data_IF_480072207563
#
_entry.id   IF_480072207563
#
_cell.length_a   1.000
_cell.length_b   1.000
_cell.length_c   1.000
_cell.angle_alpha   90.00
_cell.angle_beta   90.00
_cell.angle_gamma   90.00
#
_symmetry.space_group_name_H-M   'P 1'
#
loop_
_entity.id
_entity.type
_entity.pdbx_description
1 polymer ?
#
# COMPACT_ATOMS: atom_id res chain seq x y z
N UNK A 1 -22.60 -5.29 -27.43
CA UNK A 1 -20.86 -5.30 -27.51
C UNK A 1 -20.39 -3.69 -28.32
N UNK A 2 -19.28 -2.89 -27.37
CA UNK A 2 -18.53 -2.42 -27.33
C UNK A 2 -17.60 -2.03 -26.42
N UNK A 3 -16.89 -2.95 -26.44
CA UNK A 3 -15.25 -2.90 -25.46
C UNK A 3 -14.39 -1.59 -25.95
N UNK A 4 -15.35 -0.72 -24.80
CA UNK A 4 -14.35 0.42 -24.18
C UNK A 4 -13.19 -0.20 -23.71
N UNK A 5 -12.44 -0.97 -24.11
CA UNK A 5 -10.96 -1.07 -24.17
C UNK A 5 -10.15 0.54 -23.53
N UNK A 6 -9.93 0.77 -22.56
CA UNK A 6 -9.09 1.99 -22.27
C UNK A 6 -7.94 2.61 -23.30
N UNK A 7 -7.73 3.32 -23.48
CA UNK A 7 -6.17 3.51 -24.39
C UNK A 7 -4.96 2.82 -24.04
N UNK A 8 -4.10 1.97 -24.43
CA UNK A 8 -3.16 1.01 -24.01
C UNK A 8 -2.43 2.28 -22.66
N UNK A 9 -2.42 2.15 -22.23
CA UNK A 9 -2.23 2.85 -20.76
C UNK A 9 -0.46 2.50 -20.21
N UNK A 10 -0.28 2.00 -21.06
CA UNK A 10 1.51 2.41 -20.83
C UNK A 10 2.07 3.24 -21.70
N UNK A 11 2.63 3.82 -20.76
CA UNK A 11 3.57 4.77 -20.71
C UNK A 11 2.53 6.33 -21.06
N UNK A 12 1.79 6.24 -20.49
CA UNK A 12 1.06 7.78 -20.42
C UNK A 12 1.84 8.46 -19.71
N UNK A 13 2.36 10.12 -20.31
CA UNK A 13 2.98 11.07 -19.83
C UNK A 13 2.37 11.80 -18.56
N UNK A 14 2.75 11.84 -17.52
CA UNK A 14 2.29 12.20 -15.87
C UNK A 14 2.52 13.50 -15.53
N UNK A 15 1.85 14.42 -15.34
CA UNK A 15 2.84 15.10 -14.01
C UNK A 15 2.34 15.02 -12.59
N UNK A 16 3.34 15.50 -11.84
CA UNK A 16 3.27 14.62 -10.45
C UNK A 16 3.21 16.19 -9.90
N UNK A 17 2.45 16.05 -9.09
CA UNK A 17 1.87 17.47 -8.01
C UNK A 17 2.28 17.34 -6.57
N UNK A 18 2.37 17.77 -5.83
CA UNK A 18 2.59 17.24 -4.09
C UNK A 18 2.69 19.10 -3.17
N UNK A 19 1.77 19.20 -2.35
CA UNK A 19 1.45 20.44 -1.61
C UNK A 19 2.16 20.02 -0.23
N UNK A 20 3.38 20.87 0.31
CA UNK A 20 3.71 21.04 1.35
C UNK A 20 2.68 21.63 2.20
N UNK A 21 2.19 21.30 3.49
CA UNK A 21 1.56 21.48 4.55
C UNK A 21 2.73 22.16 5.05
N UNK A 22 3.79 21.68 5.31
CA UNK A 22 4.38 22.21 6.85
C UNK A 22 4.84 21.01 7.24
N UNK A 23 4.65 19.67 7.42
CA UNK A 23 4.43 18.46 7.75
C UNK A 23 5.92 18.02 7.71
N UNK A 24 6.69 17.52 8.91
CA UNK A 24 8.20 17.52 8.86
C UNK A 24 8.28 16.15 7.25
N UNK A 25 7.21 15.30 7.72
CA UNK A 25 7.35 14.01 6.44
C UNK A 25 7.28 14.56 4.78
N UNK A 26 7.25 15.85 4.33
CA UNK A 26 6.37 15.94 2.93
C UNK A 26 7.84 15.16 2.06
N UNK A 27 7.59 14.78 1.31
CA UNK A 27 8.37 13.69 0.11
C UNK A 27 8.32 15.42 -0.81
N UNK A 28 9.25 16.05 -0.84
CA UNK A 28 9.98 17.27 -2.00
C UNK A 28 10.08 16.94 -2.78
N UNK A 29 11.07 16.08 -3.18
CA UNK A 29 10.93 15.16 -4.38
C UNK A 29 9.94 15.00 -5.23
N UNK A 30 8.89 14.40 -4.65
CA UNK A 30 7.61 13.03 -5.02
C UNK A 30 8.57 11.62 -5.65
N UNK A 31 10.04 11.39 -4.88
CA UNK A 31 10.08 10.17 -5.18
C UNK A 31 9.48 8.86 -4.85
N UNK A 32 8.04 8.73 -4.02
CA UNK A 32 7.23 7.79 -3.67
C UNK A 32 6.54 8.19 -4.53
N UNK A 33 5.88 9.09 -4.98
CA UNK A 33 4.39 9.17 -5.97
C UNK A 33 5.60 8.92 -7.28
N UNK A 34 6.56 9.00 -7.65
CA UNK A 34 6.75 8.77 -9.21
C UNK A 34 6.86 7.15 -9.14
N UNK A 35 7.34 6.57 -8.04
CA UNK A 35 7.35 5.17 -7.76
C UNK A 35 6.07 4.56 -7.83
N UNK A 36 5.13 4.95 -7.44
CA UNK A 36 3.43 4.59 -7.38
C UNK A 36 3.72 4.59 -9.19
N UNK A 37 3.85 5.94 -9.76
CA UNK A 37 3.10 5.85 -11.09
C UNK A 37 3.80 5.60 -12.12
N UNK A 38 4.99 5.28 -12.52
CA UNK A 38 6.07 4.02 -12.48
C UNK A 38 5.21 2.52 -12.41
N UNK A 39 4.90 2.22 -11.31
CA UNK A 39 4.14 0.90 -10.78
C UNK A 39 3.09 0.76 -11.35
N UNK A 40 2.36 1.98 -11.87
CA UNK A 40 1.06 1.93 -11.98
C UNK A 40 1.23 1.89 -13.99
N UNK A 41 2.42 2.00 -14.56
CA UNK A 41 2.49 2.00 -15.81
C UNK A 41 2.50 3.55 -16.49
N UNK A 42 2.34 4.38 -15.35
CA UNK A 42 2.44 5.87 -15.83
C UNK A 42 4.13 6.14 -16.26
N UNK A 43 4.23 7.28 -16.95
CA UNK A 43 5.53 8.17 -17.09
C UNK A 43 6.02 9.27 -16.56
N UNK A 44 5.75 9.66 -15.22
CA UNK A 44 6.16 10.99 -14.87
C UNK A 44 7.24 11.99 -15.80
N UNK A 45 6.91 12.40 -16.33
CA UNK A 45 7.31 13.82 -17.06
C UNK A 45 7.99 14.91 -16.41
N UNK A 46 7.24 15.37 -15.65
CA UNK A 46 7.95 16.61 -14.86
C UNK A 46 7.23 16.52 -13.82
N UNK A 47 7.78 17.12 -12.49
CA UNK A 47 7.00 17.35 -10.95
C UNK A 47 6.96 18.83 -10.94
N UNK A 48 5.81 18.90 -9.84
CA UNK A 48 5.62 20.74 -9.26
C UNK A 48 5.24 20.45 -7.92
N UNK A 49 5.99 20.97 -6.97
CA UNK A 49 5.38 20.97 -5.22
C UNK A 49 5.29 22.79 -5.26
N UNK A 50 4.08 22.63 -4.67
CA UNK A 50 3.77 24.20 -3.62
C UNK A 50 3.93 23.95 -2.28
N UNK A 51 4.26 25.48 -1.72
CA UNK A 51 3.91 25.25 -0.13
C UNK A 51 2.72 26.03 0.39
N UNK A 52 1.95 25.12 0.84
CA UNK A 52 0.42 26.12 1.71
C UNK A 52 0.70 25.78 3.01
N UNK A 53 -0.20 26.78 3.88
CA UNK A 53 -0.44 26.45 5.21
C UNK A 53 -1.81 25.52 5.44
N UNK A 54 -2.70 25.69 4.20
CA UNK A 54 -3.89 25.11 4.31
C UNK A 54 -4.38 24.48 2.75
N UNK A 55 -5.25 23.54 2.35
CA UNK A 55 -5.55 23.27 1.06
C UNK A 55 -6.48 24.38 0.33
N UNK A 56 -6.80 24.96 -0.23
CA UNK A 56 -7.64 25.95 -1.78
C UNK A 56 -8.73 25.05 -1.25
N UNK A 57 -10.44 25.14 -0.71
CA UNK A 57 -11.29 24.64 -0.71
C UNK A 57 -11.64 25.13 -2.35
N UNK A 58 -11.11 25.13 -3.23
CA UNK A 58 -11.82 25.03 -4.59
C UNK A 58 -10.92 24.27 -5.41
N UNK A 59 -9.40 24.23 -6.15
CA UNK A 59 -8.32 23.96 -6.24
C UNK A 59 -7.72 23.25 -5.33
N UNK A 60 -7.30 22.82 -4.37
CA UNK A 60 -6.31 22.29 -3.51
C UNK A 60 -4.49 23.15 -2.87
N UNK A 61 -4.51 23.85 -4.68
CA UNK A 61 -3.43 24.75 -5.00
C UNK A 61 -3.61 25.86 -4.95
N UNK A 62 -4.63 25.94 -5.44
CA UNK A 62 -5.37 27.85 -5.73
C UNK A 62 -5.20 28.10 -7.14
N UNK A 63 -5.71 29.41 -7.46
CA UNK A 63 -5.70 29.85 -8.85
C UNK A 63 -4.11 30.01 -9.76
N UNK A 64 -3.69 30.32 -9.09
CA UNK A 64 -2.02 30.76 -9.72
C UNK A 64 -1.12 29.79 -9.84
N UNK A 65 -1.34 28.72 -9.09
CA UNK A 65 -0.77 27.64 -8.77
C UNK A 65 -1.07 26.99 -10.04
N UNK A 66 -2.73 26.49 -10.16
CA UNK A 66 -3.01 26.21 -11.39
C UNK A 66 -2.79 26.33 -12.33
N UNK A 67 -2.90 27.46 -12.70
CA UNK A 67 -3.09 27.93 -14.22
C UNK A 67 -0.65 27.51 -14.54
N UNK A 68 -0.22 27.31 -13.62
CA UNK A 68 1.44 26.82 -13.41
C UNK A 68 1.61 25.27 -13.81
N UNK A 69 0.29 25.09 -13.02
CA UNK A 69 0.12 23.46 -13.20
C UNK A 69 0.03 23.10 -14.83
N UNK A 70 -1.12 24.39 -15.27
CA UNK A 70 -1.85 23.81 -16.63
C UNK A 70 -0.33 24.05 -17.73
N UNK A 71 0.17 25.14 -17.37
CA UNK A 71 1.24 25.48 -18.76
C UNK A 71 2.09 24.19 -18.59
N UNK A 72 2.96 23.82 -17.20
CA UNK A 72 3.77 22.80 -17.46
C UNK A 72 3.40 21.50 -17.84
N UNK A 73 2.01 21.53 -17.59
CA UNK A 73 1.55 19.95 -18.31
C UNK A 73 1.23 20.12 -19.42
N UNK A 74 1.08 21.11 -20.49
CA UNK A 74 1.10 21.44 -22.01
C UNK A 74 2.69 21.57 -22.62
N UNK A 75 3.84 22.13 -21.75
CA UNK A 75 4.83 22.05 -22.21
C UNK A 75 5.23 20.54 -22.15
N UNK A 76 5.02 19.55 -21.09
CA UNK A 76 5.66 18.61 -20.75
C UNK A 76 4.83 17.40 -21.00
N UNK A 77 3.99 17.85 -22.16
CA UNK A 77 2.96 16.85 -22.73
C UNK A 77 2.13 15.89 -22.06
N UNK A 78 2.41 16.42 -20.60
CA UNK A 78 1.43 15.67 -19.71
C UNK A 78 -0.15 15.22 -20.27
N UNK A 79 -0.48 14.35 -20.72
CA UNK A 79 -2.17 13.61 -20.50
C UNK A 79 -2.67 13.49 -19.27
N UNK A 80 -2.50 13.47 -17.97
CA UNK A 80 -2.67 13.31 -16.81
C UNK A 80 -2.00 13.66 -15.85
N UNK A 81 -2.49 14.91 -14.85
CA UNK A 81 -2.40 15.32 -13.86
C UNK A 81 -2.89 14.49 -12.69
N UNK A 82 -1.06 13.76 -11.39
CA UNK A 82 -1.47 12.97 -10.36
C UNK A 82 -1.00 13.96 -9.43
N UNK A 83 -1.93 14.15 -8.04
CA UNK A 83 -1.47 14.62 -6.91
C UNK A 83 -1.31 13.44 -5.91
N UNK A 84 -0.36 13.88 -5.46
CA UNK A 84 -0.03 13.32 -3.88
C UNK A 84 -0.71 13.53 -2.99
N UNK A 85 -1.07 14.03 -2.77
CA UNK A 85 -2.60 14.18 -1.59
C UNK A 85 -4.12 13.54 -2.15
N UNK A 86 -5.15 13.22 -1.43
CA UNK A 86 -6.05 13.23 -1.37
C UNK A 86 -6.73 14.39 -1.90
N UNK A 87 -7.57 14.52 -2.91
CA UNK A 87 -8.46 15.88 -3.53
C UNK A 87 -10.08 15.27 -2.51
N UNK A 88 -10.58 16.17 -2.61
CA UNK A 88 -12.04 16.14 -2.34
C UNK A 88 -12.65 16.30 -3.84
N UNK A 89 -14.39 15.17 -4.20
CA UNK A 89 -14.68 15.04 -4.95
C UNK A 89 -14.78 16.68 -6.19
N UNK A 90 -15.17 17.68 -4.87
CA UNK A 90 -15.35 19.16 -5.50
C UNK A 90 -13.96 19.56 -6.17
N UNK A 91 -12.89 19.49 -5.22
CA UNK A 91 -11.63 19.90 -5.83
C UNK A 91 -11.37 19.04 -6.79
N UNK A 92 -10.95 17.97 -6.77
CA UNK A 92 -11.06 17.17 -8.22
C UNK A 92 -11.82 17.95 -9.29
N UNK A 93 -12.79 18.11 -9.53
CA UNK A 93 -13.80 18.63 -10.31
C UNK A 93 -13.61 19.88 -10.97
N UNK A 94 -13.10 20.62 -9.69
CA UNK A 94 -12.68 21.58 -10.35
C UNK A 94 -11.48 22.08 -10.56
N UNK A 95 -10.49 21.36 -10.52
CA UNK A 95 -8.77 20.79 -11.18
C UNK A 95 -9.11 20.55 -12.46
N UNK A 96 -9.84 19.31 -12.98
CA UNK A 96 -10.36 18.58 -13.95
C UNK A 96 -10.75 20.10 -15.26
N UNK A 97 -11.69 20.79 -14.48
CA UNK A 97 -12.22 21.63 -15.29
C UNK A 97 -11.12 22.85 -15.46
N UNK A 98 -10.15 23.63 -15.05
CA UNK A 98 -9.44 23.91 -14.73
C UNK A 98 -7.99 23.98 -15.48
N UNK A 99 -7.98 22.78 -15.45
CA UNK A 99 -6.52 22.07 -16.33
C UNK A 99 -6.81 21.65 -17.66
N UNK A 100 -8.20 21.04 -18.10
CA UNK A 100 -8.69 20.42 -19.26
C UNK A 100 -8.15 19.28 -19.29
N UNK A 101 -7.70 18.08 -17.82
CA UNK A 101 -6.69 17.48 -18.44
C UNK A 101 -7.39 16.24 -17.18
N UNK A 102 -7.67 15.04 -17.10
CA UNK A 102 -7.73 13.86 -16.44
C UNK A 102 -7.01 14.53 -14.91
N UNK A 103 -7.23 14.74 -13.55
CA UNK A 103 -6.56 14.74 -12.48
C UNK A 103 -6.92 13.29 -11.20
N UNK A 104 -5.86 12.92 -11.44
CA UNK A 104 -6.01 11.49 -10.64
C UNK A 104 -5.32 11.84 -9.00
N UNK A 105 -5.70 11.39 -7.84
CA UNK A 105 -5.25 11.46 -6.51
C UNK A 105 -4.51 9.89 -5.99
N UNK A 106 -3.32 10.37 -5.47
CA UNK A 106 -2.70 9.20 -5.03
C UNK A 106 -3.31 7.96 -4.40
N UNK A 107 -4.74 8.13 -3.56
CA UNK A 107 -5.56 7.35 -3.56
C UNK A 107 -5.81 6.41 -5.01
N UNK A 108 -6.52 7.13 -5.85
CA UNK A 108 -6.88 6.34 -7.04
C UNK A 108 -5.88 5.68 -7.26
N UNK A 109 -4.82 5.93 -7.79
CA UNK A 109 -3.52 5.08 -8.13
C UNK A 109 -3.03 3.50 -7.60
N UNK A 110 -3.15 4.15 -5.76
CA UNK A 110 -3.15 3.16 -5.26
C UNK A 110 -3.84 1.73 -5.43
N UNK A 111 -5.24 2.00 -5.95
CA UNK A 111 -6.51 0.94 -5.81
C UNK A 111 -5.92 0.19 -7.65
N UNK A 112 -5.52 1.29 -8.55
CA UNK A 112 -5.32 1.04 -9.73
C UNK A 112 -4.08 -0.19 -9.88
N UNK A 113 -2.95 -0.11 -8.86
CA UNK A 113 -1.93 -0.55 -8.90
C UNK A 113 -2.39 -2.08 -8.17
N UNK A 114 -2.63 -1.41 -6.98
CA UNK A 114 -3.35 -3.32 -6.50
C UNK A 114 -4.59 -3.40 -7.24
N UNK A 115 -5.51 -3.21 -8.20
CA UNK A 115 -6.40 -3.69 -9.27
C UNK A 115 -5.26 -4.69 -10.22
N UNK A 116 -4.04 -3.92 -10.34
CA UNK A 116 -2.79 -4.97 -11.45
C UNK A 116 -2.75 -6.17 -10.54
N UNK A 117 -2.43 -5.98 -9.19
CA UNK A 117 -1.43 -6.74 -8.39
C UNK A 117 -2.36 -8.17 -7.73
N UNK A 118 -4.04 -7.87 -7.62
CA UNK A 118 -4.86 -8.78 -7.19
C UNK A 118 -4.82 -9.80 -8.20
N UNK A 119 -4.67 -11.04 -7.43
CA UNK A 119 -4.95 -12.37 -8.44
C UNK A 119 -5.78 -13.21 -7.92
N UNK A 120 -5.83 -13.16 -6.19
CA UNK A 120 -6.74 -13.80 -5.49
C UNK A 120 -8.16 -13.33 -6.30
N UNK A 121 -9.19 -14.45 -5.55
CA UNK A 121 -10.69 -14.06 -5.80
C UNK A 121 -11.20 -12.82 -4.73
N UNK A 122 -10.82 -13.50 -3.37
CA UNK A 122 -10.59 -12.15 -2.32
C UNK A 122 -10.55 -10.71 -2.44
N UNK A 123 -8.70 -10.76 -2.68
CA UNK A 123 -8.53 -9.52 -3.01
C UNK A 123 -8.48 -9.16 -4.40
N UNK A 124 -9.00 -9.38 -5.36
CA UNK A 124 -10.43 -9.02 -6.87
C UNK A 124 -11.37 -8.09 -5.92
N UNK A 125 -12.21 -9.38 -4.97
CA UNK A 125 -13.10 -8.02 -4.95
C UNK A 125 -13.38 -7.10 -3.49
N UNK A 126 -11.91 -7.16 -3.00
CA UNK A 126 -11.96 -6.14 -2.07
C UNK A 126 -11.38 -4.94 -2.82
N UNK A 127 -10.09 -4.75 -4.20
CA UNK A 127 -9.88 -3.80 -4.34
C UNK A 127 -10.84 -3.49 -5.54
N UNK A 128 -12.28 -4.34 -5.89
CA UNK A 128 -13.59 -3.56 -6.85
C UNK A 128 -13.86 -2.87 -5.62
N UNK A 129 -14.77 -3.28 -4.28
CA UNK A 129 -15.09 -2.46 -3.35
C UNK A 129 -14.67 -1.33 -3.16
N UNK A 130 -13.28 -1.38 -3.04
CA UNK A 130 -12.53 -0.05 -2.62
C UNK A 130 -12.80 0.91 -3.91
N UNK A 131 -12.44 0.25 -4.78
CA UNK A 131 -12.43 1.50 -6.12
C UNK A 131 -13.89 1.74 -6.85
N UNK A 132 -15.06 1.01 -6.69
CA UNK A 132 -16.34 1.27 -6.64
C UNK A 132 -16.76 2.69 -5.14
N UNK A 133 -16.80 1.81 -4.14
CA UNK A 133 -16.81 3.09 -3.08
C UNK A 133 -16.24 4.56 -3.46
N UNK A 134 -14.81 4.40 -3.77
CA UNK A 134 -13.76 5.97 -3.75
C UNK A 134 -14.22 6.60 -5.85
N UNK A 135 -15.05 5.49 -6.34
CA UNK A 135 -15.86 6.18 -7.55
C UNK A 135 -17.07 6.77 -7.38
N UNK A 136 -17.85 6.00 -6.70
CA UNK A 136 -19.44 6.33 -6.03
C UNK A 136 -19.50 7.98 -5.73
N UNK A 137 -18.32 8.21 -5.20
CA UNK A 137 -18.33 9.62 -4.68
C UNK A 137 -18.01 10.48 -5.55
N UNK A 138 -17.52 10.68 -6.64
CA UNK A 138 -17.22 11.06 -7.47
C UNK A 138 -18.03 11.06 -9.13
N UNK A 139 -18.74 10.38 -9.16
CA UNK A 139 -19.11 10.06 -10.52
C UNK A 139 -20.09 11.16 -11.60
N UNK A 140 -20.06 12.47 -10.84
CA UNK A 140 -20.78 13.48 -11.19
C UNK A 140 -19.96 14.24 -12.67
N UNK A 141 -18.86 14.01 -13.18
CA UNK A 141 -18.31 14.52 -14.20
C UNK A 141 -17.46 13.06 -15.19
N UNK A 142 -16.64 12.13 -15.28
CA UNK A 142 -16.40 11.37 -15.82
C UNK A 142 -17.10 10.80 -17.14
N UNK A 143 -18.41 10.92 -17.16
CA UNK A 143 -19.44 10.77 -17.86
C UNK A 143 -20.26 12.07 -18.88
N UNK A 144 -19.76 13.21 -18.40
CA UNK A 144 -20.36 14.44 -19.02
C UNK A 144 -19.58 14.59 -20.10
N UNK A 145 -18.24 13.68 -20.53
CA UNK A 145 -17.94 13.94 -22.10
C UNK A 145 -18.80 13.48 -22.94
N UNK A 146 -19.40 12.03 -22.62
CA UNK A 146 -20.42 11.36 -23.59
C UNK A 146 -21.49 12.35 -23.84
N UNK A 147 -22.35 13.04 -22.83
CA UNK A 147 -23.13 13.76 -23.17
C UNK A 147 -23.11 14.59 -24.16
N UNK A 148 -21.91 15.13 -24.42
CA UNK A 148 -21.29 16.17 -25.60
C UNK A 148 -21.39 15.25 -27.06
N UNK A 149 -21.01 14.02 -27.60
CA UNK A 149 -20.72 13.65 -28.46
C UNK A 149 -22.06 12.93 -28.70
N UNK A 150 -23.14 12.64 -27.69
CA UNK A 150 -24.62 12.19 -28.35
C UNK A 150 -25.66 13.62 -28.30
N UNK A 151 -25.69 13.94 -29.39
CA UNK A 151 -26.54 15.40 -29.92
C UNK A 151 -27.76 15.96 -29.18
N UNK A 152 -27.97 16.45 -28.09
CA UNK A 152 -29.23 16.53 -27.32
C UNK A 152 -30.53 16.10 -28.17
N UNK A 153 -31.11 15.35 -27.35
CA UNK A 153 -32.46 15.35 -27.10
C UNK A 153 -32.29 14.32 -26.16
N UNK A 154 -33.04 14.28 -24.83
CA UNK A 154 -33.38 13.23 -24.05
C UNK A 154 -32.88 11.93 -24.07
N UNK A 155 -31.82 11.74 -23.75
CA UNK A 155 -31.33 10.37 -22.58
C UNK A 155 -32.16 10.23 -21.42
N UNK A 156 -33.48 10.47 -21.51
CA UNK A 156 -34.27 10.04 -20.02
C UNK A 156 -34.29 8.30 -19.75
N UNK A 157 -33.81 7.39 -19.20
CA UNK A 157 -33.76 6.72 -18.24
C UNK A 157 -35.17 5.99 -17.64
N UNK A 158 -35.87 5.99 -18.04
CA UNK A 158 -37.07 5.88 -18.19
C UNK A 158 -37.97 7.20 -17.05
N UNK A 159 -39.05 6.97 -16.54
CA UNK A 159 -40.29 7.86 -16.05
C UNK A 159 -39.56 8.66 -14.75
N UNK A 160 -38.70 9.88 -15.37
CA UNK A 160 -38.15 11.21 -14.10
C UNK A 160 -36.92 11.00 -13.68
N UNK A 161 -35.94 9.68 -13.71
CA UNK A 161 -34.49 9.46 -13.04
C UNK A 161 -33.31 10.15 -13.64
N UNK A 162 -32.73 10.72 -13.32
CA UNK A 162 -31.19 11.04 -13.84
C UNK A 162 -30.64 9.90 -14.59
N UNK A 163 -29.48 10.20 -15.15
CA UNK A 163 -29.00 9.33 -16.03
C UNK A 163 -27.60 8.69 -14.85
N UNK A 164 -27.09 10.24 -14.08
CA UNK A 164 -26.69 10.37 -12.51
C UNK A 164 -27.00 9.67 -11.35
N UNK A 165 -28.55 9.68 -11.34
CA UNK A 165 -28.95 8.54 -10.34
C UNK A 165 -29.38 7.27 -10.82
N UNK A 166 -29.55 7.22 -11.50
CA UNK A 166 -29.49 5.36 -12.26
C UNK A 166 -28.18 4.73 -12.20
N UNK A 167 -26.85 5.48 -12.36
CA UNK A 167 -25.79 5.08 -12.29
C UNK A 167 -25.05 4.65 -10.81
N UNK A 168 -25.42 6.63 -10.05
CA UNK A 168 -24.94 5.85 -8.20
C UNK A 168 -26.14 4.90 -7.91
N UNK A 169 -26.93 4.63 -8.32
CA UNK A 169 -28.16 3.18 -7.80
C UNK A 169 -27.60 1.89 -8.36
N UNK A 170 -27.07 1.60 -9.92
CA UNK A 170 -25.91 0.41 -10.31
C UNK A 170 -25.06 0.39 -9.66
N UNK A 171 -24.19 1.47 -9.05
CA UNK A 171 -22.69 1.16 -8.11
C UNK A 171 -22.95 0.89 -6.91
N UNK A 172 -24.05 1.26 -6.61
CA UNK A 172 -24.76 1.06 -4.75
C UNK A 172 -25.06 -0.47 -4.88
N UNK A 173 -25.74 -1.10 -5.72
CA UNK A 173 -26.39 -2.29 -5.98
C UNK A 173 -25.05 -3.16 -5.95
N UNK A 174 -23.97 -2.55 -6.89
CA UNK A 174 -22.95 -3.63 -6.97
C UNK A 174 -22.32 -3.50 -5.47
N UNK A 175 -21.80 -2.55 -5.39
CA UNK A 175 -21.32 -2.39 -3.73
C UNK A 175 -21.89 -3.54 -2.77
N UNK A 176 -23.30 -3.15 -2.58
CA UNK A 176 -23.89 -4.51 -2.01
C UNK A 176 -23.88 -5.79 -2.38
N UNK A 177 -23.70 -5.97 -3.31
CA UNK A 177 -23.55 -7.51 -3.60
C UNK A 177 -21.61 -7.83 -3.52
N UNK A 178 -20.88 -7.37 -3.83
CA UNK A 178 -19.39 -7.28 -3.79
C UNK A 178 -19.25 -7.71 -1.84
N UNK A 179 -19.80 -6.79 -1.02
CA UNK A 179 -19.69 -6.63 0.43
C UNK A 179 -20.68 -7.88 0.62
N UNK A 180 -21.70 -8.90 0.24
CA UNK A 180 -22.38 -10.04 0.55
C UNK A 180 -21.54 -11.51 0.42
N UNK A 181 -20.91 -11.02 -0.87
CA UNK A 181 -19.60 -11.96 -1.18
C UNK A 181 -18.89 -12.31 -0.54
N UNK A 182 -17.98 -10.87 0.38
CA UNK A 182 -16.72 -10.59 0.51
C UNK A 182 -17.17 -11.30 2.38
N UNK A 183 -17.98 -11.02 2.57
CA UNK A 183 -19.06 -12.19 3.99
C UNK A 183 -19.20 -13.32 3.73
N UNK A 184 -19.26 -14.01 2.48
CA UNK A 184 -18.70 -15.71 2.73
C UNK A 184 -17.84 -15.79 2.20
N UNK A 185 -16.68 -15.21 2.16
CA UNK A 185 -15.38 -15.36 2.19
C UNK A 185 -14.53 -15.58 3.26
N UNK A 186 -14.84 -14.39 4.03
CA UNK A 186 -14.50 -14.25 5.19
C UNK A 186 -15.41 -15.84 6.09
N UNK A 187 -16.33 -16.15 5.86
CA UNK A 187 -16.83 -17.46 6.85
C UNK A 187 -15.88 -18.57 6.12
N UNK A 188 -15.33 -18.59 5.10
CA UNK A 188 -14.83 -19.74 4.81
C UNK A 188 -13.47 -19.63 5.19
N UNK A 189 -12.13 -18.39 5.49
CA UNK A 189 -11.39 -18.19 5.75
C UNK A 189 -11.37 -18.47 7.12
N UNK A 190 -12.59 -18.01 8.33
CA UNK A 190 -12.46 -18.25 9.78
C UNK A 190 -12.70 -20.00 9.95
N UNK A 191 -13.37 -21.11 8.87
CA UNK A 191 -13.06 -22.59 9.24
C UNK A 191 -11.54 -22.68 9.25
N UNK A 192 -11.18 -22.43 7.90
CA UNK A 192 -9.63 -22.66 7.46
C UNK A 192 -8.80 -22.10 9.01
N UNK A 193 -9.23 -21.34 9.13
CA UNK A 193 -8.13 -20.91 10.67
C UNK A 193 -8.47 -21.58 11.96
N UNK A 194 -9.85 -22.33 12.33
CA UNK A 194 -9.85 -22.98 13.04
C UNK A 194 -9.10 -24.81 13.02
N UNK A 195 -9.27 -24.82 11.66
CA UNK A 195 -8.03 -26.09 11.02
C UNK A 195 -6.49 -25.76 11.64
N UNK A 196 -6.54 -24.92 11.25
CA UNK A 196 -4.83 -24.30 11.53
C UNK A 196 -4.24 -23.76 12.91
N UNK A 197 -5.50 -23.50 13.90
CA UNK A 197 -5.77 -23.39 15.21
C UNK A 197 -4.97 -24.79 15.84
N UNK A 198 -6.07 -25.87 15.42
CA UNK A 198 -5.44 -27.20 15.82
C UNK A 198 -4.46 -27.97 15.57
N UNK A 199 -3.76 -27.11 14.98
CA UNK A 199 -2.18 -28.27 14.44
C UNK A 199 -1.30 -26.99 15.29
N UNK A 200 -1.10 -26.65 16.26
CA UNK A 200 -0.14 -25.71 16.80
C UNK A 200 0.80 -24.75 16.21
N UNK A 201 0.74 -24.75 15.10
CA UNK A 201 1.43 -24.21 14.28
C UNK A 201 1.91 -22.84 14.71
N UNK A 202 2.98 -22.46 14.84
CA UNK A 202 3.44 -21.09 15.23
C UNK A 202 3.53 -20.23 13.66
N UNK A 203 2.94 -18.69 13.93
CA UNK A 203 2.47 -18.44 12.83
C UNK A 203 3.29 -17.21 12.95
N UNK A 204 4.36 -16.66 11.63
CA UNK A 204 5.09 -15.69 11.63
C UNK A 204 4.37 -14.28 10.42
N UNK A 205 4.29 -13.57 10.75
CA UNK A 205 4.22 -12.97 9.58
C UNK A 205 5.28 -11.34 9.40
N UNK A 206 5.29 -11.41 7.96
CA UNK A 206 6.63 -10.56 7.66
C UNK A 206 5.71 -9.18 7.12
N UNK A 207 6.12 -8.11 8.41
CA UNK A 207 5.63 -6.55 7.91
C UNK A 207 6.37 -5.28 7.21
N UNK A 208 6.22 -4.50 7.29
CA UNK A 208 7.04 -3.71 7.30
C UNK A 208 6.64 -2.48 6.18
N UNK A 209 7.27 -1.50 5.94
CA UNK A 209 6.82 -0.61 4.21
C UNK A 209 7.05 -1.13 2.81
N UNK A 210 6.51 -1.09 1.97
CA UNK A 210 6.64 -1.28 0.15
C UNK A 210 8.52 -1.02 -0.12
N UNK A 211 8.95 -1.77 -0.79
CA UNK A 211 10.16 -2.02 -1.00
C UNK A 211 11.31 -2.26 -0.06
N UNK A 212 10.97 -2.67 1.11
CA UNK A 212 11.40 -3.45 2.62
C UNK A 212 12.31 -4.18 2.26
N UNK A 213 11.76 -5.17 1.22
CA UNK A 213 12.70 -6.36 0.67
C UNK A 213 11.71 -7.32 1.99
N UNK A 214 10.61 -7.13 2.19
CA UNK A 214 9.58 -8.14 2.63
C UNK A 214 9.70 -9.50 2.14
N UNK A 215 9.23 -9.56 0.47
CA UNK A 215 9.06 -10.84 -0.37
C UNK A 215 10.78 -11.08 -0.53
N UNK A 216 11.41 -10.43 -1.21
CA UNK A 216 12.99 -10.78 -0.68
C UNK A 216 13.33 -11.94 0.48
N UNK A 217 13.39 -11.30 1.31
CA UNK A 217 13.60 -12.04 2.84
C UNK A 217 12.50 -13.47 2.76
N UNK A 218 11.31 -13.22 2.63
CA UNK A 218 10.58 -14.55 2.53
C UNK A 218 11.05 -15.47 1.71
N UNK A 219 11.38 -15.06 0.72
CA UNK A 219 12.32 -16.11 -0.47
C UNK A 219 13.83 -16.73 -0.22
N UNK A 220 14.38 -15.52 0.51
CA UNK A 220 15.14 -16.06 1.50
C UNK A 220 15.61 -16.94 1.94
N UNK A 221 14.51 -17.00 3.72
CA UNK A 221 13.43 -17.71 4.22
C UNK A 221 13.30 -19.28 3.63
N UNK A 222 12.76 -19.02 2.74
CA UNK A 222 11.42 -20.29 2.57
C UNK A 222 12.29 -21.06 1.34
N UNK A 223 13.51 -20.18 0.59
CA UNK A 223 13.98 -21.07 -0.41
C UNK A 223 13.33 -21.28 -1.46
N UNK A 224 12.40 -20.18 -1.72
CA UNK A 224 11.38 -20.20 -2.85
C UNK A 224 11.28 -18.77 -4.17
N UNK A 225 11.18 -19.61 -5.04
CA UNK A 225 11.23 -18.79 -6.11
C UNK A 225 9.97 -17.70 -6.48
N UNK A 226 9.39 -17.28 -5.34
CA UNK A 226 8.73 -16.24 -5.48
C UNK A 226 8.44 -14.60 -6.16
N UNK A 227 7.82 -13.98 -6.97
CA UNK A 227 8.42 -13.40 -7.62
C UNK A 227 8.74 -11.69 -6.68
N UNK A 228 9.83 -10.89 -6.84
CA UNK A 228 10.58 -10.22 -5.94
C UNK A 228 10.83 -9.00 -7.20
N UNK A 229 10.34 -7.58 -7.25
CA UNK A 229 10.54 -6.86 -8.06
C UNK A 229 11.10 -5.09 -7.36
N UNK A 230 11.72 -4.32 -7.79
CA UNK A 230 11.77 -3.50 -7.19
C UNK A 230 10.22 -2.46 -7.61
N UNK A 231 9.64 -2.63 -7.34
CA UNK A 231 8.21 -1.77 -7.61
C UNK A 231 7.22 -1.98 -6.53
N UNK A 232 6.58 -0.81 -5.90
CA UNK A 232 5.68 -0.76 -4.65
C UNK A 232 4.35 -1.69 -5.14
N UNK A 233 4.32 -2.29 -4.00
CA UNK A 233 2.90 -3.17 -3.75
C UNK A 233 2.87 -4.65 -4.51
N UNK A 234 4.32 -5.20 -4.94
CA UNK A 234 5.50 -6.21 -5.67
C UNK A 234 4.11 -7.19 -5.02
N UNK A 235 3.37 -7.49 -3.48
CA UNK A 235 3.19 -8.39 -3.15
C UNK A 235 1.38 -8.07 -2.01
N UNK A 236 0.55 -8.28 -3.03
CA UNK A 236 -1.13 -8.10 -2.36
C UNK A 236 -1.47 -9.17 -2.11
N UNK A 237 -1.70 -10.32 -2.34
CA UNK A 237 -2.24 -11.83 -2.06
C UNK A 237 -1.46 -12.01 -1.38
N UNK A 238 -1.85 -12.42 0.25
CA UNK A 238 -0.67 -13.18 0.93
C UNK A 238 -0.32 -14.68 0.60
N UNK A 239 0.93 -14.65 0.89
CA UNK A 239 1.75 -15.97 0.69
C UNK A 239 1.92 -17.00 2.08
N UNK A 240 1.46 -17.82 2.42
CA UNK A 240 1.90 -18.35 3.39
C UNK A 240 2.66 -20.02 3.03
N UNK A 241 3.85 -20.07 3.43
CA UNK A 241 4.69 -21.36 3.40
C UNK A 241 4.95 -22.00 4.58
N UNK A 242 5.56 -23.06 4.63
CA UNK A 242 5.95 -23.55 5.96
C UNK A 242 7.65 -23.53 5.75
N UNK A 243 8.27 -23.17 6.96
CA UNK A 243 9.85 -22.66 7.02
C UNK A 243 10.23 -24.02 8.27
N UNK A 244 10.98 -24.89 8.13
CA UNK A 244 11.68 -25.53 8.75
C UNK A 244 12.43 -24.93 9.62
N UNK A 245 12.69 -25.32 11.01
CA UNK A 245 13.72 -24.42 11.76
C UNK A 245 14.38 -25.59 12.46
N UNK A 246 15.78 -26.14 11.56
CA UNK A 246 16.03 -27.10 11.91
C UNK A 246 16.31 -26.91 13.50
N UNK A 247 17.23 -25.78 14.23
CA UNK A 247 17.83 -25.60 15.64
C UNK A 247 16.46 -25.88 16.31
N UNK A 248 15.41 -25.75 16.01
CA UNK A 248 14.12 -26.02 16.70
C UNK A 248 13.83 -27.34 16.54
N UNK A 249 14.10 -28.11 15.93
CA UNK A 249 13.17 -29.15 15.27
C UNK A 249 12.00 -29.18 15.01
N UNK A 250 11.02 -27.90 14.86
CA UNK A 250 10.06 -27.33 14.33
C UNK A 250 9.32 -26.80 12.87
N UNK A 251 8.39 -27.17 12.46
CA UNK A 251 8.19 -26.17 11.51
C UNK A 251 7.44 -25.06 11.80
N UNK A 252 7.47 -23.97 11.07
CA UNK A 252 6.75 -22.56 10.99
C UNK A 252 5.84 -22.37 9.91
N UNK A 253 4.60 -21.64 10.07
CA UNK A 253 4.47 -21.03 9.09
C UNK A 253 4.81 -19.00 9.12
N UNK A 254 5.47 -19.24 7.75
CA UNK A 254 5.79 -17.96 7.64
C UNK A 254 4.84 -17.39 6.42
N UNK A 255 4.14 -15.80 6.90
CA UNK A 255 3.15 -15.45 5.73
C UNK A 255 4.07 -14.23 4.94
N UNK A 256 3.85 -14.04 3.97
CA UNK A 256 4.26 -12.39 3.41
C UNK A 256 2.95 -11.59 3.11
N UNK A 257 3.21 -10.36 3.72
CA UNK A 257 1.89 -9.33 4.16
C UNK A 257 2.14 -8.11 2.60
N UNK A 258 0.95 -7.46 2.53
CA UNK A 258 0.90 -6.31 1.63
C UNK A 258 2.34 -5.38 2.50
N UNK A 259 3.09 -4.31 1.10
CA UNK A 259 4.00 -3.69 2.02
C UNK A 259 2.58 -2.47 2.50
N UNK A 260 2.97 -1.35 3.74
CA UNK A 260 3.01 -0.02 4.41
C UNK A 260 3.10 0.68 3.41
N UNK A 261 2.67 1.98 2.83
CA UNK A 261 2.82 3.42 2.29
C UNK A 261 2.28 4.50 3.32
N UNK A 262 3.23 5.66 2.79
CA UNK A 262 2.51 6.73 3.77
C UNK A 262 1.34 7.09 3.33
N UNK A 263 0.75 7.96 4.17
CA UNK A 263 -0.78 8.18 4.12
C UNK A 263 -1.47 7.30 3.73
N UNK A 264 -1.66 5.71 4.00
CA UNK A 264 -2.59 4.75 3.40
C UNK A 264 -4.12 5.56 3.95
N UNK A 265 -5.14 6.16 2.84
CA UNK A 265 -6.74 6.68 2.93
C UNK A 265 -7.52 5.65 3.94
N UNK A 266 -7.93 5.29 5.09
CA UNK A 266 -8.97 4.71 6.19
C UNK A 266 -9.76 3.83 4.95
N UNK A 267 -10.40 4.47 4.03
CA UNK A 267 -11.04 3.81 3.57
C UNK A 267 -10.63 2.53 2.14
N UNK A 268 -9.24 2.82 2.63
CA UNK A 268 -8.11 1.88 1.60
C UNK A 268 -7.83 1.03 2.71
N UNK A 269 -7.94 0.90 4.17
CA UNK A 269 -7.50 0.13 5.43
C UNK A 269 -8.61 -0.64 5.23
N UNK A 270 -9.64 -0.53 5.21
CA UNK A 270 -11.14 -1.11 5.59
C UNK A 270 -11.14 -2.30 4.48
N UNK A 271 -10.44 -1.93 3.50
CA UNK A 271 -10.67 -2.87 2.15
C UNK A 271 -9.67 -3.74 2.53
N UNK A 272 -8.56 -3.77 3.25
CA UNK A 272 -7.23 -4.69 3.18
C UNK A 272 -7.26 -4.87 4.46
N UNK A 273 -8.61 -4.87 5.46
CA UNK A 273 -8.15 -5.40 6.74
C UNK A 273 -7.99 -7.35 7.28
N UNK A 274 -9.00 -7.61 5.97
CA UNK A 274 -8.98 -8.97 5.65
C UNK A 274 -7.47 -9.70 5.33
N UNK A 275 -6.71 -8.46 4.26
CA UNK A 275 -5.34 -8.93 3.70
C UNK A 275 -4.35 -9.18 4.92
N UNK A 276 -4.98 -7.81 5.45
CA UNK A 276 -4.08 -7.62 6.87
C UNK A 276 -4.37 -8.44 8.52
N UNK A 277 -5.49 -9.25 8.21
CA UNK A 277 -5.37 -10.26 9.44
C UNK A 277 -4.74 -11.57 9.42
N UNK A 278 -3.81 -11.62 8.38
CA UNK A 278 -2.55 -13.11 9.01
C UNK A 278 -1.18 -11.59 9.78
N UNK A 279 -1.51 -10.31 9.54
CA UNK A 279 -0.98 -9.68 11.07
C UNK A 279 -0.89 -9.86 12.43
N UNK A 280 -2.71 -9.57 11.99
CA UNK A 280 -3.08 -9.42 13.55
C UNK A 280 -3.13 -10.91 14.02
N UNK A 281 -3.01 -11.94 13.40
CA UNK A 281 -3.24 -13.29 13.40
C UNK A 281 -1.62 -14.67 13.91
N UNK A 282 -0.77 -13.32 14.01
CA UNK A 282 0.62 -13.79 13.98
C UNK A 282 1.10 -14.08 15.19
N UNK A 283 2.01 -14.97 15.97
CA UNK A 283 2.18 -15.06 17.24
C UNK A 283 3.52 -14.25 17.36
N UNK A 284 4.10 -13.94 15.89
CA UNK A 284 5.48 -12.88 15.56
C UNK A 284 4.93 -12.21 14.44
N UNK A 285 5.65 -10.93 14.87
CA UNK A 285 6.06 -10.10 13.55
C UNK A 285 7.21 -9.95 13.22
N UNK A 286 7.69 -9.98 11.66
CA UNK A 286 9.41 -9.81 11.65
C UNK A 286 8.63 -8.41 10.95
N UNK A 287 9.19 -7.12 11.51
CA UNK A 287 9.04 -5.80 10.89
C UNK A 287 10.21 -5.46 9.93
N UNK A 288 10.21 -5.96 8.60
CA UNK A 288 11.22 -5.38 7.73
C UNK A 288 11.34 -4.23 7.21
N UNK A 289 12.48 -3.44 7.53
CA UNK A 289 12.85 -1.85 7.44
C UNK A 289 13.92 -2.06 6.85
N UNK A 290 13.70 -0.92 5.47
CA UNK A 290 15.14 -0.66 4.53
C UNK A 290 15.79 0.19 5.97
N UNK A 291 17.41 0.01 5.79
CA UNK A 291 18.29 0.14 6.77
C UNK A 291 19.07 0.92 5.89
N UNK A 292 18.88 1.10 4.46
CA UNK A 292 19.99 1.86 3.44
C UNK A 292 18.63 3.23 3.36
N UNK A 293 17.72 3.70 3.73
CA UNK A 293 16.45 4.68 3.84
C UNK A 293 16.53 5.53 4.53
N UNK A 294 17.15 6.39 4.48
CA UNK A 294 17.32 7.57 5.24
C UNK A 294 15.62 8.06 6.07
N UNK A 295 14.74 7.29 5.57
CA UNK A 295 13.37 7.60 6.45
C UNK A 295 12.98 6.60 7.31
N UNK A 296 13.66 5.79 7.52
CA UNK A 296 13.22 4.64 8.12
C UNK A 296 12.82 4.92 9.78
N UNK A 297 13.19 5.67 10.47
CA UNK A 297 12.41 5.89 11.36
C UNK A 297 10.63 6.26 11.57
N UNK A 298 10.84 7.32 10.32
CA UNK A 298 9.19 7.53 9.86
C UNK A 298 8.43 6.55 9.38
N UNK A 299 9.12 5.31 9.00
CA UNK A 299 8.57 4.40 8.11
C UNK A 299 8.53 3.50 8.84
N UNK A 300 8.98 3.10 10.17
CA UNK A 300 8.84 2.59 11.40
C UNK A 300 7.51 2.97 11.95
N UNK A 301 7.63 4.48 12.16
CA UNK A 301 6.45 4.86 13.27
C UNK A 301 4.77 5.12 12.20
N UNK A 302 5.45 5.24 10.84
CA UNK A 302 3.58 4.87 10.30
C UNK A 302 3.57 3.04 10.19
N UNK A 303 4.48 2.22 9.84
CA UNK A 303 4.16 0.71 10.39
C UNK A 303 3.52 0.76 11.69
N UNK A 304 4.09 1.20 12.53
CA UNK A 304 3.65 1.03 14.07
C UNK A 304 1.83 1.70 14.03
N UNK A 305 1.71 2.76 13.86
CA UNK A 305 0.54 3.18 13.52
C UNK A 305 -0.71 2.30 13.08
N UNK A 306 -0.29 2.28 11.83
CA UNK A 306 -0.95 1.43 10.99
C UNK A 306 -1.48 -0.12 11.65
N UNK A 307 -0.32 -0.79 12.55
CA UNK A 307 -0.38 -2.03 12.82
C UNK A 307 -1.59 -1.49 14.42
N UNK A 308 -1.28 -0.16 15.13
CA UNK A 308 -2.34 0.09 15.66
C UNK A 308 -3.62 0.02 15.48
N UNK A 309 -3.86 0.71 14.44
CA UNK A 309 -5.52 0.76 13.55
C UNK A 309 -5.85 -0.57 13.35
N UNK A 310 -4.94 -1.89 13.21
CA UNK A 310 -5.67 -2.85 12.25
C UNK A 310 -6.04 -4.07 14.04
N UNK A 311 -5.60 -3.25 14.85
CA UNK A 311 -4.92 -4.43 16.55
C UNK A 311 -3.95 -4.91 16.59
N UNK A 312 -2.52 -4.73 15.88
CA UNK A 312 -1.74 -6.24 15.92
C UNK A 312 -0.97 -5.16 16.96
N UNK A 313 -0.94 -4.22 17.89
CA UNK A 313 0.39 -3.57 18.20
C UNK A 313 0.94 -4.56 19.54
N UNK A 314 0.13 -5.08 19.72
CA UNK A 314 0.65 -5.98 21.53
C UNK A 314 1.06 -7.14 20.91
N UNK A 315 1.28 -7.50 19.74
CA UNK A 315 1.64 -8.77 18.72
C UNK A 315 3.15 -8.79 19.16
N UNK A 316 4.25 -9.47 19.61
CA UNK A 316 5.82 -9.54 19.76
C UNK A 316 6.30 -9.16 18.13
N UNK A 317 7.31 -8.29 18.42
CA UNK A 317 8.39 -7.99 17.34
C UNK A 317 9.43 -8.60 16.74
N UNK A 318 10.16 -8.41 15.76
CA UNK A 318 11.54 -8.47 15.67
C UNK A 318 12.16 -7.47 14.47
N UNK A 319 12.79 -6.60 14.74
CA UNK A 319 12.69 -5.18 13.54
C UNK A 319 14.09 -6.34 12.76
N UNK A 320 13.92 -6.48 11.23
CA UNK A 320 14.79 -6.91 10.42
C UNK A 320 15.46 -5.54 9.81
N UNK A 321 16.42 -5.09 9.93
CA UNK A 321 17.01 -4.06 9.10
C UNK A 321 17.95 -4.66 8.01
N UNK A 322 16.92 -4.82 6.62
CA UNK A 322 17.48 -5.46 5.28
C UNK A 322 18.06 -3.93 4.44
N UNK A 323 18.58 -4.95 3.48
CA UNK A 323 19.94 -4.05 2.77
C UNK A 323 20.63 -3.53 3.00
N UNK A 324 21.65 -4.03 4.31
CA UNK A 324 23.14 -4.04 4.80
C UNK A 324 23.71 -4.06 3.18
N UNK A 325 23.84 -4.66 2.36
CA UNK A 325 24.34 -4.44 1.05
C UNK A 325 24.68 -3.21 0.36
N UNK A 326 23.67 -2.42 0.84
CA UNK A 326 23.81 -1.08 -0.05
C UNK A 326 24.60 0.04 1.10
N UNK A 327 24.34 -0.28 2.36
CA UNK A 327 25.28 0.69 2.90
C UNK A 327 26.76 0.21 2.82
N UNK A 328 27.30 1.56 3.40
CA UNK A 328 28.71 1.54 3.12
C UNK A 328 29.12 0.95 4.37
N UNK A 329 30.32 0.41 4.34
CA UNK A 329 30.83 -0.72 4.63
C UNK A 329 31.06 0.13 6.16
N UNK A 330 31.49 1.01 6.08
CA UNK A 330 32.51 2.37 7.29
C UNK A 330 30.75 2.08 7.49
N UNK A 331 29.56 2.50 7.64
CA UNK A 331 28.56 2.35 8.45
C UNK A 331 27.69 1.14 8.95
N UNK A 332 28.15 0.00 8.59
CA UNK A 332 28.25 -0.82 9.15
C UNK A 332 27.79 -1.41 10.66
N UNK A 333 26.84 -2.28 11.26
CA UNK A 333 26.25 -2.37 12.78
C UNK A 333 28.02 -3.03 13.02
N UNK A 334 28.49 -2.90 14.18
CA UNK A 334 29.25 -3.92 15.01
C UNK A 334 29.26 -5.64 14.74
N UNK A 335 27.78 -5.26 15.11
CA UNK A 335 26.73 -6.56 15.36
C UNK A 335 26.12 -6.11 14.99
N UNK A 336 25.75 -7.75 14.22
CA UNK A 336 24.47 -7.82 13.35
C UNK A 336 23.08 -8.13 14.09
N UNK A 337 23.68 -8.49 15.45
CA UNK A 337 22.23 -8.49 16.51
C UNK A 337 22.22 -7.38 17.67
N UNK A 338 21.52 -6.28 17.90
CA UNK A 338 21.16 -5.72 19.04
C UNK A 338 19.75 -5.45 19.63
N UNK A 339 19.34 -4.54 20.09
CA UNK A 339 18.16 -3.84 20.42
C UNK A 339 18.02 -2.95 20.21
N UNK A 340 16.97 -2.52 19.83
CA UNK A 340 15.78 -0.98 19.31
C UNK A 340 14.92 -0.77 20.39
N UNK A 341 15.09 0.76 20.93
CA UNK A 341 14.04 1.10 21.22
C UNK A 341 12.86 1.46 20.37
N UNK A 342 11.78 0.57 20.40
CA UNK A 342 10.12 0.78 19.56
C UNK A 342 9.97 1.66 20.41
N UNK A 343 9.00 2.80 20.56
CA UNK A 343 8.24 3.62 21.66
C UNK A 343 8.31 3.23 22.87
N UNK A 344 9.60 3.03 23.52
CA UNK A 344 9.70 2.55 25.03
C UNK A 344 10.02 1.15 25.39
N UNK A 345 9.87 0.56 23.85
CA UNK A 345 10.21 -1.21 23.95
C UNK A 345 10.96 -1.28 23.53
N UNK A 346 12.23 -2.57 24.32
CA UNK A 346 13.35 -2.96 23.35
C UNK A 346 13.02 -3.97 23.08
N UNK A 347 12.97 -4.00 21.71
CA UNK A 347 12.69 -4.85 20.66
C UNK A 347 14.01 -5.48 19.51
N UNK A 348 14.15 -6.90 19.81
CA UNK A 348 15.22 -7.20 19.23
C UNK A 348 15.40 -6.97 17.75
N UNK A 349 16.89 -6.40 17.11
CA UNK A 349 16.97 -6.29 15.78
C UNK A 349 18.20 -6.71 15.54
N UNK A 350 17.66 -7.41 14.17
CA UNK A 350 18.67 -8.17 13.16
C UNK A 350 19.04 -7.46 12.01
N UNK A 351 20.55 -7.05 12.03
CA UNK A 351 21.05 -6.45 10.14
C UNK A 351 21.17 -7.77 9.09
N UNK A 352 20.37 -7.78 8.46
CA UNK A 352 20.95 -8.53 7.27
C UNK A 352 20.39 -8.05 5.93
N UNK A 353 21.06 -8.58 4.37
CA UNK A 353 21.09 -8.47 3.48
C UNK A 353 20.03 -9.62 2.62
N UNK A 354 18.54 -9.36 2.61
CA UNK A 354 18.12 -10.79 2.10
C UNK A 354 18.51 -11.13 0.58
N UNK A 355 19.01 -10.29 0.03
CA UNK A 355 19.62 -10.51 -1.50
C UNK A 355 20.61 -11.20 -1.00
N UNK A 356 22.19 -10.93 -0.57
CA UNK A 356 23.06 -11.46 -0.29
C UNK A 356 23.32 -12.75 0.33
N UNK A 357 22.08 -13.08 1.52
CA UNK A 357 21.83 -13.88 2.56
C UNK A 357 22.85 -14.11 3.82
N UNK A 358 23.44 -12.56 3.94
CA UNK A 358 23.96 -12.28 5.17
C UNK A 358 23.40 -12.03 6.26
N UNK A 359 23.68 -12.36 6.97
CA UNK A 359 22.64 -12.56 8.71
C UNK A 359 21.61 -12.89 8.55
N UNK A 360 21.18 -13.75 7.47
CA UNK A 360 19.82 -14.83 7.53
C UNK A 360 19.72 -15.90 8.76
N UNK A 361 21.33 -16.03 8.82
CA UNK A 361 21.23 -17.20 9.48
C UNK A 361 20.94 -17.10 10.96
N UNK A 362 21.82 -15.69 11.29
CA UNK A 362 21.24 -14.76 12.49
C UNK A 362 19.93 -14.96 13.10
N UNK A 363 19.19 -14.09 11.75
CA UNK A 363 17.83 -14.07 11.94
C UNK A 363 17.01 -15.68 12.09
N UNK A 364 17.26 -16.57 11.37
CA UNK A 364 16.85 -18.20 11.94
C UNK A 364 17.27 -18.82 13.43
N UNK A 365 18.26 -18.53 13.92
CA UNK A 365 18.76 -18.76 15.49
C UNK A 365 17.92 -17.79 15.98
N UNK A 366 17.84 -16.56 15.91
CA UNK A 366 16.66 -15.74 17.04
C UNK A 366 15.38 -16.34 16.62
N UNK A 367 14.80 -16.59 15.50
CA UNK A 367 13.02 -17.51 15.19
C UNK A 367 13.19 -18.82 16.39
N UNK A 368 14.29 -19.48 16.14
CA UNK A 368 14.64 -20.51 16.73
C UNK A 368 14.42 -20.93 18.12
N UNK A 369 15.16 -19.81 18.81
CA UNK A 369 14.96 -19.36 20.26
C UNK A 369 13.65 -19.14 20.51
N UNK A 370 13.18 -18.10 19.73
CA UNK A 370 11.50 -17.70 20.46
C UNK A 370 10.20 -18.83 19.82
N UNK A 371 10.81 -19.86 19.06
CA UNK A 371 9.92 -20.73 19.04
C UNK A 371 9.80 -22.24 19.56
N UNK A 372 11.12 -21.96 20.61
CA UNK A 372 11.48 -22.95 21.60
C UNK A 372 10.95 -22.51 22.76
N UNK A 373 10.58 -21.32 22.95
CA UNK A 373 9.92 -20.63 24.60
C UNK A 373 11.19 -20.33 25.34
N UNK A 374 12.96 -19.98 24.94
CA UNK A 374 13.79 -19.66 25.75
C UNK A 374 13.87 -17.70 26.08
N UNK A 375 12.68 -17.33 26.26
CA UNK A 375 12.71 -15.75 27.07
C UNK A 375 14.30 -15.35 26.87
N UNK A 376 14.41 -14.45 26.26
CA UNK A 376 15.45 -13.38 26.92
C UNK A 376 15.05 -12.77 28.42
N UNK A 377 16.13 -13.51 28.77
CA UNK A 377 16.03 -13.20 30.70
C UNK A 377 16.34 -11.82 30.57
N UNK A 378 14.76 -10.96 31.31
CA UNK A 378 14.84 -9.59 31.61
C UNK A 378 16.24 -9.09 32.11
N UNK A 379 16.86 -8.31 31.18
CA UNK A 379 18.03 -7.36 31.83
C UNK A 379 17.33 -6.73 32.86
N UNK A 380 17.13 -6.81 33.68
CA UNK A 380 16.33 -6.09 35.14
C UNK A 380 17.85 -4.73 34.75
N UNK A 381 17.14 -3.50 34.92
CA UNK A 381 17.25 -2.48 35.78
C UNK A 381 18.39 -2.81 36.72
N UNK A 382 19.67 -2.75 36.90
CA UNK A 382 20.31 -2.34 37.95
C UNK A 382 21.02 -0.80 37.65
#
# INVERSE_FOLDING_TARGET
MTNLQPPDRQSAPTLLVGVDFGYPNFDGELAELGLLAQTAGLNPVARITCKRKAPDAALFVGSGKADEIKLLATQSGAVEVLFDQSLSPAQQRNLERHLELPVNDRTLLILEIFGQRARSHEGKLQVELARLQYLSTRLVRRWSHLERQSGGIGMRGGPGESQIELDRRMIGDNIKKIKERLLKVKKQRQTQRRQRERRDAFNISLVGYTNAGKSTLFNALVKARTYTADQLFATLDTTTRQLYLGEAGRSISLSDTVGFIRDLPHGLIDAFQATLQEAVDADLLLHVVDAASPQFLEQIAEVQRVLGEIGAADIPQILVFNKLDVIDPAQHPLQLEDVFDLNGVPTPRVFLSAKNGEGVAALRQQLARRVSGDVLPDTGAA
#
